data_IF_491980056627
#
_entry.id   IF_491980056627
#
_cell.length_a   1.000
_cell.length_b   1.000
_cell.length_c   1.000
_cell.angle_alpha   90.00
_cell.angle_beta   90.00
_cell.angle_gamma   90.00
#
_symmetry.space_group_name_H-M   'P 1'
#
loop_
_entity.id
_entity.type
_entity.pdbx_description
1 polymer ?
#
# COMPACT_ATOMS: atom_id res chain seq x y z
N UNK A 1 14.73 -4.21 -1.44
CA UNK A 1 13.59 -2.91 -1.74
C UNK A 1 13.47 -2.97 -2.90
N UNK A 2 12.03 -2.91 -3.34
CA UNK A 2 11.62 -2.86 -4.70
C UNK A 2 12.00 -2.08 -5.97
N UNK A 3 12.26 -2.02 -7.02
CA UNK A 3 13.30 -0.89 -7.57
C UNK A 3 12.10 -0.86 -9.11
N UNK A 4 11.26 -1.97 -9.36
CA UNK A 4 10.08 -1.62 -10.46
C UNK A 4 9.17 -1.98 -10.56
N UNK A 5 8.19 -1.71 -11.03
CA UNK A 5 6.78 -2.59 -11.22
C UNK A 5 6.55 -2.09 -12.68
N UNK A 6 5.90 -3.13 -13.27
CA UNK A 6 5.30 -3.57 -14.32
C UNK A 6 3.78 -3.97 -14.04
N UNK A 7 2.80 -3.54 -15.04
CA UNK A 7 1.56 -4.28 -14.64
C UNK A 7 0.89 -4.20 -16.37
N UNK A 8 0.06 -5.16 -16.43
CA UNK A 8 -0.44 -5.57 -18.01
C UNK A 8 -1.78 -5.93 -17.24
N UNK A 9 -3.36 -4.90 -17.86
CA UNK A 9 -4.54 -5.44 -17.64
C UNK A 9 -4.99 -5.75 -16.62
N UNK A 10 -4.56 -4.25 -15.48
CA UNK A 10 -5.06 -4.63 -14.30
C UNK A 10 -6.08 -3.07 -14.26
N UNK A 11 -6.69 -2.97 -13.53
CA UNK A 11 -8.10 -1.76 -13.55
C UNK A 11 -7.82 -0.96 -15.14
N UNK A 12 -7.49 -0.05 -14.88
CA UNK A 12 -6.95 1.14 -15.74
C UNK A 12 -6.05 1.14 -16.60
N UNK A 13 -5.31 0.21 -16.07
CA UNK A 13 -3.92 0.41 -16.84
C UNK A 13 -3.45 -1.10 -18.08
N UNK A 14 -3.46 -0.74 -19.11
CA UNK A 14 -3.29 -1.61 -20.40
C UNK A 14 -1.49 -2.19 -20.04
N UNK A 15 -0.65 -1.79 -20.65
CA UNK A 15 1.42 -1.76 -19.95
C UNK A 15 1.27 -0.73 -19.81
N UNK A 16 1.67 -0.34 -18.51
CA UNK A 16 2.62 0.68 -17.61
C UNK A 16 3.69 -0.16 -17.11
N UNK A 17 4.48 0.81 -16.83
CA UNK A 17 5.71 1.15 -15.88
C UNK A 17 6.16 1.73 -15.14
N UNK A 18 6.40 1.60 -13.94
CA UNK A 18 6.40 2.45 -12.78
C UNK A 18 8.16 2.12 -12.14
N UNK A 19 8.95 3.00 -12.06
CA UNK A 19 10.19 3.23 -11.31
C UNK A 19 9.79 3.46 -10.14
N UNK A 20 10.27 2.41 -9.10
CA UNK A 20 10.22 2.45 -7.50
C UNK A 20 11.47 2.58 -7.07
N UNK A 21 11.76 3.30 -5.91
CA UNK A 21 12.91 3.83 -5.39
C UNK A 21 12.77 3.73 -3.86
N UNK A 22 13.53 3.96 -2.92
CA UNK A 22 13.90 3.45 -1.55
C UNK A 22 12.78 4.71 -0.82
N UNK A 23 12.37 5.75 -1.46
CA UNK A 23 11.19 6.81 -1.27
C UNK A 23 10.48 7.03 -2.48
N UNK A 24 9.40 6.83 -2.91
CA UNK A 24 8.96 7.15 -3.94
C UNK A 24 7.27 7.75 -3.75
N UNK A 25 6.96 8.88 -4.23
CA UNK A 25 5.51 9.55 -4.22
C UNK A 25 5.13 9.65 -5.53
N UNK A 26 3.56 9.07 -5.71
CA UNK A 26 3.06 9.00 -6.77
C UNK A 26 2.07 10.06 -6.34
N UNK A 27 2.63 11.06 -7.73
CA UNK A 27 1.63 12.06 -7.75
C UNK A 27 0.67 12.41 -8.92
N UNK A 28 -0.74 12.68 -8.32
CA UNK A 28 -1.67 13.30 -9.64
C UNK A 28 -3.02 13.05 -9.70
N UNK A 29 -3.96 13.79 -10.45
CA UNK A 29 -5.74 13.76 -9.68
C UNK A 29 -6.05 12.83 -9.29
N UNK A 30 -7.29 12.71 -8.28
CA UNK A 30 -8.01 12.00 -7.99
C UNK A 30 -8.67 10.95 -9.28
N UNK A 31 -8.90 9.77 -9.20
CA UNK A 31 -8.85 8.70 -10.23
C UNK A 31 -7.64 8.31 -11.24
N UNK A 32 -6.80 8.87 -11.66
CA UNK A 32 -5.67 8.94 -11.99
C UNK A 32 -4.46 7.04 -11.97
N UNK A 33 -5.50 6.27 -11.17
CA UNK A 33 -4.68 5.43 -11.30
C UNK A 33 -3.44 5.08 -10.11
N UNK A 34 -3.19 6.04 -9.24
CA UNK A 34 -2.61 5.84 -7.85
C UNK A 34 -2.68 5.19 -7.00
N UNK A 35 -3.70 4.62 -6.14
CA UNK A 35 -4.23 3.56 -5.49
C UNK A 35 -4.13 2.60 -5.91
N UNK A 36 -4.59 2.09 -7.34
CA UNK A 36 -4.72 1.17 -8.18
C UNK A 36 -2.78 0.15 -8.44
N UNK A 37 -1.91 1.33 -8.62
CA UNK A 37 -0.70 0.94 -8.88
C UNK A 37 -0.04 -0.19 -7.37
N UNK A 38 -0.50 0.86 -6.29
CA UNK A 38 -0.42 0.56 -4.95
C UNK A 38 -0.95 -0.66 -4.70
N UNK A 39 -2.13 -1.01 -5.14
CA UNK A 39 -2.92 -2.40 -4.78
C UNK A 39 -2.13 -3.45 -6.01
N UNK A 40 -1.85 -3.02 -6.77
CA UNK A 40 -0.98 -3.78 -7.86
C UNK A 40 0.14 -4.64 -6.88
N UNK A 41 0.76 -4.06 -6.29
CA UNK A 41 2.06 -4.61 -5.53
C UNK A 41 1.08 -5.49 -4.28
N UNK A 42 0.52 -4.85 -3.92
CA UNK A 42 -0.35 -6.01 -2.58
C UNK A 42 -0.68 -7.67 -3.40
N UNK A 43 -1.55 -7.05 -4.67
CA UNK A 43 -1.76 -8.43 -5.21
C UNK A 43 -0.51 -9.40 -6.02
N UNK A 44 0.47 -8.68 -6.21
CA UNK A 44 1.61 -9.13 -6.20
C UNK A 44 1.87 -10.39 -5.20
N UNK A 45 2.00 -9.46 -3.97
CA UNK A 45 2.23 -9.74 -2.88
C UNK A 45 1.86 -11.32 -2.20
N UNK A 46 0.51 -10.71 -2.30
CA UNK A 46 -0.91 -11.59 -2.52
C UNK A 46 -0.56 -13.28 -2.86
N UNK A 47 0.07 -13.10 -4.63
CA UNK A 47 0.42 -13.89 -5.18
C UNK A 47 1.52 -14.90 -4.82
N UNK A 48 2.39 -13.94 -4.62
CA UNK A 48 3.93 -14.70 -4.23
C UNK A 48 3.51 -15.37 -3.01
N UNK A 49 2.84 -15.32 -1.75
CA UNK A 49 2.39 -16.24 -0.66
C UNK A 49 1.88 -16.96 -0.84
N UNK A 50 0.87 -16.86 -1.87
CA UNK A 50 0.04 -17.94 -2.05
C UNK A 50 0.73 -18.95 -2.74
N UNK A 51 1.60 -18.43 -3.96
CA UNK A 51 2.43 -19.41 -4.68
C UNK A 51 3.32 -20.27 -3.85
N UNK A 52 4.03 -20.05 -2.75
CA UNK A 52 5.04 -20.46 -2.25
C UNK A 52 4.60 -21.27 -1.11
N UNK A 53 3.43 -20.87 -0.56
CA UNK A 53 2.93 -21.64 0.60
C UNK A 53 2.30 -23.37 -0.19
N UNK A 54 1.83 -23.07 -1.36
CA UNK A 54 1.26 -24.13 -2.27
C UNK A 54 2.22 -25.24 -2.98
N UNK A 55 3.16 -24.38 -3.17
CA UNK A 55 4.08 -25.02 -4.78
C UNK A 55 5.49 -24.97 -3.90
N UNK A 56 5.67 -24.44 -2.53
CA UNK A 56 7.06 -23.73 -1.63
C UNK A 56 8.05 -23.50 -3.03
N UNK A 57 9.18 -23.29 -2.67
CA UNK A 57 10.41 -23.34 -3.59
C UNK A 57 10.82 -23.83 -5.11
N UNK A 58 10.36 -25.50 -4.82
CA UNK A 58 10.77 -26.00 -5.55
C UNK A 58 10.38 -26.27 -7.38
N UNK A 59 10.53 -27.33 -8.03
CA UNK A 59 10.32 -27.95 -9.12
C UNK A 59 8.73 -27.85 -9.35
N UNK A 60 8.06 -26.88 -10.27
CA UNK A 60 6.67 -26.69 -10.40
C UNK A 60 6.34 -27.26 -11.76
N UNK A 61 5.41 -28.49 -11.60
CA UNK A 61 4.63 -28.43 -12.90
C UNK A 61 4.51 -27.83 -13.93
N UNK A 62 4.92 -28.38 -15.13
CA UNK A 62 4.10 -26.87 -16.70
C UNK A 62 3.09 -26.63 -16.70
N UNK A 63 1.92 -27.97 -16.82
CA UNK A 63 0.77 -27.74 -16.70
C UNK A 63 -0.27 -27.88 -15.50
N UNK A 64 -1.32 -27.04 -15.18
CA UNK A 64 -2.31 -27.25 -14.00
C UNK A 64 -1.41 -26.82 -12.91
N UNK A 65 0.09 -25.83 -13.10
CA UNK A 65 0.28 -25.07 -11.49
C UNK A 65 -0.43 -24.22 -11.09
N UNK A 66 -1.37 -23.60 -11.85
CA UNK A 66 -2.36 -22.39 -11.13
C UNK A 66 -2.50 -22.99 -9.50
N UNK A 67 -2.43 -21.57 -8.83
CA UNK A 67 -2.90 -21.59 -7.23
C UNK A 67 -4.02 -20.85 -6.96
N UNK A 68 -5.42 -21.33 -6.83
CA UNK A 68 -6.56 -20.63 -7.21
C UNK A 68 -6.14 -19.64 -5.49
N UNK A 69 -6.51 -18.19 -5.87
CA UNK A 69 -6.73 -17.24 -4.85
C UNK A 69 -8.39 -16.88 -4.80
N UNK A 70 -8.77 -16.70 -3.34
CA UNK A 70 -10.50 -16.33 -3.60
C UNK A 70 -10.41 -15.16 -2.96
N UNK A 71 -10.89 -13.71 -3.65
CA UNK A 71 -10.74 -12.73 -3.07
C UNK A 71 -11.31 -12.14 -1.58
N UNK A 72 -11.73 -13.00 -0.84
CA UNK A 72 -11.98 -12.80 0.39
C UNK A 72 -10.72 -13.10 1.16
N UNK A 73 -9.43 -13.95 0.60
CA UNK A 73 -7.77 -14.11 0.60
C UNK A 73 -6.83 -12.45 0.29
N UNK A 74 -7.47 -11.64 -0.18
CA UNK A 74 -6.96 -10.55 -0.51
C UNK A 74 -7.38 -9.61 0.26
N UNK A 75 -6.88 -9.51 1.44
CA UNK A 75 -6.76 -8.63 2.60
C UNK A 75 -6.59 -6.91 2.55
N UNK A 76 -5.57 -7.36 1.34
CA UNK A 76 -5.65 -5.52 1.13
C UNK A 76 -5.84 -4.85 -0.07
N UNK A 77 -6.88 -5.73 -0.37
CA UNK A 77 -7.49 -5.71 -1.82
C UNK A 77 -9.04 -6.07 -2.05
N UNK A 78 -9.56 -5.36 -0.84
CA UNK A 78 -11.04 -5.85 -1.02
C UNK A 78 -11.96 -5.54 -1.89
N UNK A 79 -12.28 -6.75 -2.96
CA UNK A 79 -13.09 -6.43 -3.97
C UNK A 79 -14.50 -7.61 -3.72
N UNK A 80 -15.35 -6.69 -4.78
CA UNK A 80 -16.78 -7.15 -4.10
C UNK A 80 -16.97 -8.22 -5.16
N UNK A 81 -15.96 -8.58 -6.21
CA UNK A 81 -15.94 -9.07 -7.30
C UNK A 81 -14.83 -9.15 -7.89
N UNK A 82 -14.03 -10.33 -8.33
CA UNK A 82 -12.62 -10.87 -8.97
C UNK A 82 -12.40 -10.17 -10.33
N UNK A 83 -13.70 -10.10 -11.25
CA UNK A 83 -13.49 -9.46 -12.57
C UNK A 83 -13.14 -7.38 -12.39
N UNK A 84 -13.51 -6.69 -11.30
CA UNK A 84 -13.33 -5.36 -11.24
C UNK A 84 -11.30 -4.92 -11.06
N UNK A 85 -10.66 -6.22 -10.96
CA UNK A 85 -9.18 -6.23 -11.11
C UNK A 85 -9.05 -6.30 -12.48
N UNK A 86 -10.03 -7.15 -13.60
CA UNK A 86 -9.37 -6.84 -14.75
C UNK A 86 -9.48 -5.45 -15.76
N UNK A 87 -8.86 -5.02 -16.66
CA UNK A 87 -9.29 -3.90 -17.29
C UNK A 87 -10.54 -4.18 -17.95
N UNK A 88 -11.59 -2.80 -17.60
CA UNK A 88 -12.74 -3.06 -18.58
C UNK A 88 -13.50 -4.20 -18.17
N UNK A 89 -13.63 -4.82 -17.23
CA UNK A 89 -14.18 -5.76 -16.98
C UNK A 89 -13.74 -7.05 -17.68
N UNK A 90 -13.23 -6.90 -18.56
CA UNK A 90 -12.80 -8.10 -20.03
C UNK A 90 -11.61 -8.73 -19.47
N UNK A 91 -11.89 -10.39 -18.90
CA UNK A 91 -11.56 -11.21 -18.53
C UNK A 91 -11.56 -12.35 -19.65
N UNK A 92 -12.02 -11.92 -20.98
CA UNK A 92 -12.19 -12.88 -21.95
C UNK A 92 -11.82 -12.55 -23.13
N UNK A 93 -11.08 -12.47 -24.63
CA UNK A 93 -11.10 -12.00 -25.80
C UNK A 93 -10.98 -13.23 -26.57
N UNK A 94 -11.75 -12.81 -27.91
CA UNK A 94 -11.55 -13.86 -28.98
C UNK A 94 -10.69 -13.51 -29.92
N UNK A 95 -10.20 -14.45 -30.33
CA UNK A 95 -9.16 -14.90 -31.57
C UNK A 95 -9.45 -15.95 -32.45
N UNK A 96 -8.59 -15.31 -33.58
CA UNK A 96 -8.54 -16.13 -34.76
C UNK A 96 -7.89 -17.19 -34.77
N UNK A 97 -7.85 -18.83 -34.98
CA UNK A 97 -7.01 -19.74 -34.94
C UNK A 97 -7.79 -20.80 -36.38
N UNK A 98 -6.42 -20.61 -37.27
CA UNK A 98 -7.29 -21.20 -38.63
C UNK A 98 -8.48 -21.24 -39.45
N UNK A 99 -8.53 -20.01 -38.85
CA UNK A 99 -10.21 -19.77 -39.50
C UNK A 99 -11.48 -19.56 -38.46
N UNK A 100 -11.31 -20.47 -37.18
CA UNK A 100 -12.01 -20.63 -36.38
C UNK A 100 -11.95 -19.71 -35.38
N UNK A 101 -13.04 -18.96 -35.12
CA UNK A 101 -13.38 -18.21 -33.61
C UNK A 101 -12.85 -19.20 -32.21
N UNK A 102 -12.14 -18.89 -32.10
CA UNK A 102 -11.72 -18.84 -30.28
C UNK A 102 -11.48 -18.10 -29.34
N UNK A 103 -11.74 -18.51 -27.93
CA UNK A 103 -11.62 -17.39 -27.00
C UNK A 103 -10.61 -17.80 -26.00
N UNK A 104 -10.47 -16.96 -25.60
CA UNK A 104 -9.01 -17.18 -24.33
C UNK A 104 -9.08 -16.25 -22.89
N UNK A 105 -8.97 -16.22 -21.66
CA UNK A 105 -8.85 -15.50 -20.53
C UNK A 105 -7.64 -14.78 -21.25
N UNK A 106 -7.88 -13.14 -20.63
CA UNK A 106 -7.06 -12.43 -20.49
C UNK A 106 -6.61 -12.59 -19.25
N UNK A 107 -5.29 -12.23 -18.76
CA UNK A 107 -4.24 -12.47 -18.40
C UNK A 107 -3.60 -10.82 -17.40
N UNK A 108 -3.91 -10.77 -16.47
CA UNK A 108 -3.19 -9.82 -15.57
C UNK A 108 -1.79 -10.29 -15.69
N UNK A 109 -0.59 -9.29 -15.46
CA UNK A 109 0.72 -9.74 -15.69
C UNK A 109 1.26 -8.73 -14.72
N UNK A 110 1.47 -8.85 -13.41
CA UNK A 110 2.43 -8.04 -12.97
C UNK A 110 3.56 -8.73 -12.30
N UNK A 111 4.58 -8.16 -12.79
CA UNK A 111 6.15 -7.96 -12.76
C UNK A 111 6.55 -7.19 -11.58
N UNK A 112 7.71 -7.55 -10.54
CA UNK A 112 8.33 -6.74 -10.01
C UNK A 112 10.13 -7.12 -10.15
N UNK A 113 9.97 -5.99 -9.89
CA UNK A 113 11.75 -5.63 -9.62
C UNK A 113 12.57 -5.68 -8.18
N UNK A 114 13.51 -5.92 -7.74
CA UNK A 114 13.71 -5.51 -6.54
C UNK A 114 15.55 -5.79 -6.62
N UNK A 115 15.85 -5.39 -5.26
CA UNK A 115 17.17 -5.42 -4.73
C UNK A 115 17.70 -5.81 -3.30
N UNK A 116 18.24 -7.28 -3.15
CA UNK A 116 18.48 -7.75 -2.15
C UNK A 116 20.02 -7.73 -1.69
N UNK A 117 20.56 -6.65 -0.65
CA UNK A 117 21.85 -7.41 -0.57
C UNK A 117 22.97 -6.68 -1.89
N UNK A 118 22.77 -6.02 -2.62
CA UNK A 118 23.19 -5.45 -3.96
C UNK A 118 23.18 -6.52 -5.28
N UNK A 119 22.22 -7.27 -4.84
CA UNK A 119 21.41 -8.67 -5.99
C UNK A 119 20.42 -8.01 -6.55
N UNK A 120 20.25 -8.28 -7.76
CA UNK A 120 19.19 -7.54 -8.68
C UNK A 120 18.24 -9.34 -9.11
N UNK A 121 16.97 -9.16 -8.44
CA UNK A 121 15.62 -9.99 -8.72
C UNK A 121 14.97 -9.75 -9.29
N UNK A 122 13.61 -10.34 -10.21
CA UNK A 122 12.74 -10.10 -10.70
C UNK A 122 12.11 -11.57 -10.54
N UNK A 123 10.68 -11.07 -10.03
CA UNK A 123 9.35 -11.76 -9.74
C UNK A 123 8.03 -11.41 -10.79
N UNK A 124 7.86 -12.32 -11.58
CA UNK A 124 6.78 -11.88 -12.30
C UNK A 124 5.46 -12.98 -12.40
N UNK A 125 4.10 -12.24 -11.78
CA UNK A 125 3.16 -13.23 -11.62
C UNK A 125 2.11 -12.77 -12.84
N UNK A 126 1.51 -14.18 -13.02
CA UNK A 126 0.63 -13.91 -14.35
C UNK A 126 -0.82 -14.23 -13.27
N UNK A 127 -2.28 -13.33 -13.67
CA UNK A 127 -3.65 -13.96 -12.74
C UNK A 127 -4.63 -14.35 -13.88
N UNK A 128 -5.35 -15.38 -13.65
CA UNK A 128 -5.56 -15.92 -15.11
C UNK A 128 -7.67 -16.09 -14.40
N UNK A 129 -8.64 -15.79 -14.61
CA UNK A 129 -9.79 -14.97 -13.94
C UNK A 129 -10.48 -16.38 -14.07
N UNK A 130 -10.94 -17.22 -12.93
CA UNK A 130 -11.88 -18.29 -13.01
C UNK A 130 -13.13 -17.95 -12.76
N UNK A 131 -13.53 -17.45 -11.87
CA UNK A 131 -14.87 -16.74 -11.53
C UNK A 131 -15.25 -15.83 -10.90
N UNK A 132 -16.64 -14.91 -10.38
CA UNK A 132 -16.28 -13.59 -9.65
C UNK A 132 -15.83 -13.98 -7.91
N UNK A 133 -15.51 -14.83 -7.63
CA UNK A 133 -15.03 -15.39 -6.33
C UNK A 133 -13.76 -15.75 -5.72
N UNK A 134 -13.17 -15.94 -7.19
CA UNK A 134 -11.71 -16.99 -7.20
C UNK A 134 -11.37 -16.59 -8.87
N UNK A 135 -9.70 -16.49 -8.93
CA UNK A 135 -8.74 -16.49 -10.07
C UNK A 135 -7.16 -17.17 -9.50
N UNK A 136 -7.23 -17.83 -10.62
CA UNK A 136 -5.65 -18.66 -10.39
C UNK A 136 -4.28 -17.59 -10.65
N UNK A 137 -3.42 -17.62 -9.53
CA UNK A 137 -2.25 -17.12 -9.78
C UNK A 137 -0.99 -18.38 -10.48
N UNK A 138 -0.37 -18.23 -11.13
CA UNK A 138 0.98 -18.51 -11.26
C UNK A 138 2.36 -17.59 -11.68
N UNK A 139 3.09 -18.24 -11.77
CA UNK A 139 4.76 -17.35 -11.80
C UNK A 139 4.75 -17.83 -13.11
N UNK A 140 5.04 -16.60 -14.05
CA UNK A 140 5.23 -16.41 -15.25
C UNK A 140 6.40 -17.48 -16.44
N UNK A 141 6.58 -17.70 -17.51
CA UNK A 141 7.44 -18.79 -18.28
C UNK A 141 8.52 -18.19 -18.23
N UNK A 142 9.67 -19.07 -18.17
CA UNK A 142 10.51 -18.23 -18.80
C UNK A 142 11.44 -18.80 -20.13
N UNK A 143 12.43 -18.48 -20.84
CA UNK A 143 12.69 -18.84 -21.84
C UNK A 143 12.56 -20.72 -22.45
N UNK A 144 13.04 -20.97 -21.41
CA UNK A 144 13.31 -22.99 -21.64
C UNK A 144 11.66 -23.61 -21.02
N UNK A 145 10.53 -22.67 -21.23
CA UNK A 145 8.97 -22.83 -21.00
C UNK A 145 8.77 -23.66 -19.81
N UNK A 146 9.58 -23.23 -18.84
CA UNK A 146 9.42 -23.50 -17.62
C UNK A 146 9.28 -22.54 -16.33
N UNK A 147 8.45 -22.32 -15.31
CA UNK A 147 7.40 -21.30 -14.24
C UNK A 147 9.06 -20.90 -13.76
N UNK A 148 9.15 -19.59 -13.62
CA UNK A 148 10.37 -19.02 -12.98
C UNK A 148 9.74 -19.50 -11.42
N UNK A 149 11.40 -19.73 -11.06
CA UNK A 149 11.14 -19.76 -9.89
C UNK A 149 11.06 -18.36 -8.86
N UNK A 150 10.28 -18.51 -8.19
CA UNK A 150 10.78 -17.38 -6.93
C UNK A 150 12.00 -16.84 -6.23
N UNK A 151 12.42 -16.24 -6.48
CA UNK A 151 14.02 -15.58 -5.43
C UNK A 151 13.12 -15.87 -4.09
N UNK A 152 14.38 -15.98 -2.81
CA UNK A 152 14.25 -15.68 -1.89
C UNK A 152 14.04 -14.57 -1.34
N UNK A 153 14.25 -13.70 -2.00
CA UNK A 153 14.55 -11.88 -2.18
C UNK A 153 12.54 -11.70 -1.96
N UNK A 154 12.08 -12.26 -2.99
CA UNK A 154 11.10 -11.58 -3.24
C UNK A 154 9.68 -12.27 -2.36
N UNK A 155 10.50 -13.55 -1.79
CA UNK A 155 9.75 -13.93 -0.50
C UNK A 155 9.41 -13.12 0.93
N UNK A 156 10.99 -12.56 1.09
CA UNK A 156 11.07 -11.96 2.50
C UNK A 156 10.33 -11.20 2.46
N UNK A 157 9.59 -10.46 1.53
CA UNK A 157 9.11 -8.83 1.06
C UNK A 157 8.14 -8.96 1.51
N UNK A 158 7.85 -7.81 2.70
CA UNK A 158 6.80 -7.69 3.59
C UNK A 158 6.10 -6.83 3.32
N UNK A 159 5.07 -6.60 2.91
CA UNK A 159 4.05 -5.50 2.27
C UNK A 159 3.53 -4.68 3.53
N UNK A 160 3.11 -3.60 3.47
CA UNK A 160 1.85 -3.23 5.03
C UNK A 160 1.44 -1.84 4.20
N UNK A 161 0.41 -2.11 3.30
CA UNK A 161 -0.95 -1.23 2.93
C UNK A 161 -1.73 -0.68 4.16
N UNK A 162 -1.76 1.21 3.83
CA UNK A 162 -2.24 1.41 4.77
C UNK A 162 -2.71 2.63 3.76
N UNK A 163 -4.62 2.57 3.45
CA UNK A 163 -5.68 3.28 2.83
C UNK A 163 -5.70 4.56 3.46
N UNK A 164 -6.73 5.51 3.06
CA UNK A 164 -6.75 6.68 3.45
C UNK A 164 -7.71 6.76 5.02
N UNK A 165 -7.66 7.26 6.14
CA UNK A 165 -8.26 7.50 7.00
C UNK A 165 -10.18 8.16 6.84
N UNK A 166 -10.69 6.92 7.55
CA UNK A 166 -12.03 7.17 7.32
C UNK A 166 -12.50 7.86 8.60
N UNK A 167 -12.33 8.47 9.64
CA UNK A 167 -12.72 8.73 10.88
C UNK A 167 -11.70 8.29 11.93
N UNK A 168 -12.57 7.99 13.51
CA UNK A 168 -12.23 7.31 14.43
C UNK A 168 -13.27 6.64 15.08
N UNK A 169 -13.40 5.19 15.43
CA UNK A 169 -15.09 5.06 15.89
C UNK A 169 -14.76 5.63 17.90
N UNK A 170 -15.77 6.00 18.47
CA UNK A 170 -16.04 5.92 19.41
C UNK A 170 -15.62 5.11 20.58
N UNK A 171 -15.54 3.67 20.34
CA UNK A 171 -14.92 2.73 20.81
C UNK A 171 -14.21 1.99 19.82
N UNK A 172 -13.14 0.68 20.58
CA UNK A 172 -12.16 0.55 19.78
C UNK A 172 -12.35 -1.33 20.44
N UNK A 173 -12.96 -1.98 20.08
CA UNK A 173 -12.55 -3.49 20.59
C UNK A 173 -11.00 -4.18 20.46
N UNK A 174 -10.44 -4.72 21.53
CA UNK A 174 -8.91 -5.16 21.04
C UNK A 174 -9.05 -6.15 19.99
N UNK A 175 -8.24 -6.21 19.16
CA UNK A 175 -7.86 -7.22 17.98
C UNK A 175 -7.17 -8.08 18.17
N UNK A 176 -6.57 -9.08 17.46
CA UNK A 176 -5.90 -9.34 16.59
C UNK A 176 -5.41 -9.42 15.78
N UNK A 177 -3.78 -9.13 15.33
CA UNK A 177 -3.08 -8.91 14.32
C UNK A 177 -3.98 -8.99 13.31
N UNK A 178 -3.85 -10.16 12.91
CA UNK A 178 -4.94 -10.91 11.48
C UNK A 178 -6.30 -10.00 11.63
N UNK A 179 -7.40 -9.52 12.88
CA UNK A 179 -8.44 -8.80 12.26
C UNK A 179 -7.72 -7.15 12.06
N UNK A 180 -6.95 -7.11 12.51
CA UNK A 180 -6.65 -5.28 12.56
C UNK A 180 -6.29 -5.29 10.85
N UNK A 181 -5.13 -6.26 10.85
CA UNK A 181 -5.37 -6.34 8.92
C UNK A 181 -6.12 -6.38 7.99
N UNK A 182 -7.11 -7.02 8.13
CA UNK A 182 -8.63 -7.23 7.28
C UNK A 182 -9.28 -5.67 7.65
N UNK A 183 -9.26 -5.05 8.81
CA UNK A 183 -9.83 -3.84 8.89
C UNK A 183 -9.54 -2.62 7.92
N UNK A 184 -8.16 -2.90 7.95
CA UNK A 184 -7.22 -2.01 7.10
C UNK A 184 -7.60 -2.24 5.94
N UNK A 185 -7.55 -3.22 5.33
CA UNK A 185 -7.90 -3.78 4.07
C UNK A 185 -9.11 -3.50 3.73
N UNK A 186 -9.99 -2.99 4.63
CA UNK A 186 -11.56 -2.93 4.71
C UNK A 186 -12.02 -1.41 4.10
N UNK A 187 -10.88 -0.58 4.48
CA UNK A 187 -10.72 1.06 5.12
C UNK A 187 -11.35 1.41 6.09
N UNK A 188 -11.38 0.21 6.76
CA UNK A 188 -12.00 1.04 8.55
C UNK A 188 -10.84 0.88 9.65
N UNK A 189 -10.35 1.98 9.23
CA UNK A 189 -8.87 3.06 9.73
C UNK A 189 -9.63 3.29 10.94
N UNK A 190 -10.92 3.42 11.34
CA UNK A 190 -11.44 4.23 12.21
C UNK A 190 -11.18 3.41 13.74
N UNK A 191 -11.44 1.94 13.36
CA UNK A 191 -11.61 0.79 14.25
C UNK A 191 -10.48 0.31 14.48
N UNK A 192 -9.15 0.72 14.14
CA UNK A 192 -7.64 -0.30 14.16
C UNK A 192 -6.51 1.18 14.57
N UNK A 193 -6.94 2.12 15.07
CA UNK A 193 -6.03 3.42 15.46
C UNK A 193 -5.67 2.66 17.20
N UNK A 194 -6.07 2.48 18.20
CA UNK A 194 -6.14 2.04 19.32
C UNK A 194 -5.18 0.79 19.44
N UNK A 195 -5.72 0.05 18.37
CA UNK A 195 -5.00 -1.61 17.91
C UNK A 195 -3.46 -1.12 17.74
N UNK A 196 -3.20 -0.52 17.03
CA UNK A 196 -1.85 -0.64 16.38
C UNK A 196 -1.16 0.57 17.48
N UNK A 197 -1.60 1.32 17.87
CA UNK A 197 -0.93 2.26 19.32
C UNK A 197 -0.56 1.22 20.24
N UNK A 198 -1.72 -0.05 20.56
CA UNK A 198 -1.68 -0.82 21.72
C UNK A 198 -0.53 -1.88 21.33
N UNK A 199 -0.62 -2.32 20.05
CA UNK A 199 0.66 -3.39 19.52
C UNK A 199 1.88 -2.40 19.84
N UNK A 200 2.18 -1.66 19.17
CA UNK A 200 3.02 -0.93 19.02
C UNK A 200 3.88 -0.73 20.67
N UNK A 201 2.93 -0.12 21.58
CA UNK A 201 3.25 0.00 23.28
C UNK A 201 3.59 -1.36 23.56
N UNK A 202 2.87 -2.39 23.52
CA UNK A 202 3.82 -4.07 23.83
C UNK A 202 4.74 -4.22 23.71
N UNK A 203 5.55 -4.09 22.15
CA UNK A 203 6.08 -4.95 21.19
C UNK A 203 7.34 -4.06 21.43
N UNK A 204 7.51 -2.67 21.22
CA UNK A 204 8.43 -2.05 21.35
C UNK A 204 8.07 -0.37 22.31
N UNK A 205 8.64 -0.73 23.66
CA UNK A 205 8.00 0.95 24.34
C UNK A 205 8.99 1.81 23.96
N UNK A 206 9.84 1.90 23.44
CA UNK A 206 11.18 2.80 22.78
C UNK A 206 9.94 3.62 21.67
N UNK A 207 9.84 2.27 20.21
CA UNK A 207 8.89 2.97 19.55
C UNK A 207 7.63 3.77 19.82
N UNK A 208 7.06 3.15 20.92
CA UNK A 208 6.10 4.08 21.67
C UNK A 208 6.20 5.57 21.78
N UNK A 209 7.53 5.74 22.72
CA UNK A 209 8.24 6.91 23.03
C UNK A 209 8.48 7.86 22.43
N UNK A 210 8.99 7.10 21.02
CA UNK A 210 8.91 8.18 20.03
C UNK A 210 7.79 8.70 19.17
N UNK A 211 6.95 8.01 19.15
CA UNK A 211 5.71 8.41 18.25
C UNK A 211 4.74 9.69 19.85
N UNK A 212 5.29 9.25 21.03
CA UNK A 212 4.75 10.24 21.87
C UNK A 212 5.50 11.31 21.59
N UNK A 213 6.68 11.61 21.48
CA UNK A 213 8.02 13.18 21.31
C UNK A 213 7.14 13.47 20.20
N UNK A 214 7.19 12.43 18.66
CA UNK A 214 6.59 12.81 17.61
C UNK A 214 5.48 13.78 17.59
N UNK A 215 4.51 13.56 18.63
CA UNK A 215 2.87 13.75 18.38
C UNK A 215 3.47 14.87 19.23
N UNK A 216 4.13 14.82 20.40
CA UNK A 216 4.16 15.69 21.23
C UNK A 216 4.92 16.91 20.57
N UNK A 217 5.65 16.92 19.43
CA UNK A 217 6.76 18.29 18.70
C UNK A 217 5.41 18.21 17.84
N UNK A 218 5.20 18.40 16.83
CA UNK A 218 3.58 18.02 16.06
C UNK A 218 2.68 19.28 16.66
N UNK A 219 2.25 18.26 17.95
CA UNK A 219 0.84 18.96 18.14
C UNK A 219 0.52 19.70 19.81
N UNK A 220 2.19 19.50 20.25
CA UNK A 220 1.75 20.23 21.70
C UNK A 220 1.01 19.10 22.74
N UNK A 221 0.54 18.20 22.40
CA UNK A 221 -0.07 17.03 23.45
C UNK A 221 0.60 16.12 23.61
N UNK A 222 0.40 15.90 25.09
CA UNK A 222 1.36 14.54 25.69
C UNK A 222 -0.45 13.18 25.41
N UNK A 223 0.35 12.74 24.71
CA UNK A 223 -0.21 10.97 24.36
C UNK A 223 -0.08 10.04 25.64
N UNK A 224 -1.43 9.57 26.17
CA UNK A 224 -1.29 8.50 27.14
C UNK A 224 -1.15 6.83 26.86
N UNK A 225 -0.64 6.20 27.60
CA UNK A 225 -0.63 4.60 26.81
C UNK A 225 -1.91 4.32 27.17
N UNK A 226 -1.70 3.52 25.49
CA UNK A 226 -2.96 2.72 25.32
C UNK A 226 -3.14 1.41 26.52
N UNK A 227 -4.59 1.52 27.01
CA UNK A 227 -5.67 1.02 28.11
C UNK A 227 -6.19 -0.22 27.82
N UNK A 228 -5.80 -1.50 27.84
CA UNK A 228 -6.98 -2.67 27.69
C UNK A 228 -7.70 -2.50 28.90
N UNK A 229 -8.96 -2.47 28.79
CA UNK A 229 -10.23 -2.91 29.51
C UNK A 229 -11.19 -3.98 29.49
N UNK A 230 -10.44 -5.13 30.26
CA UNK A 230 -10.78 -6.38 30.28
C UNK A 230 -12.03 -6.89 30.26
N UNK A 231 -12.96 -6.42 31.23
CA UNK A 231 -14.16 -6.30 30.85
C UNK A 231 -15.59 -6.04 29.69
N UNK A 232 -14.71 -5.05 29.07
CA UNK A 232 -15.48 -4.52 28.30
C UNK A 232 -14.84 -4.99 26.57
N UNK A 233 -13.93 -5.81 26.59
CA UNK A 233 -12.67 -6.20 25.59
C UNK A 233 -12.75 -4.66 24.34
N UNK A 234 -12.19 -3.59 25.35
CA UNK A 234 -11.87 -2.38 24.61
C UNK A 234 -10.55 -1.36 25.06
N UNK A 235 -10.03 -1.04 23.94
CA UNK A 235 -8.74 -0.64 24.37
C UNK A 235 -9.19 1.32 24.37
N UNK A 236 -8.74 1.87 25.08
CA UNK A 236 -8.88 3.04 25.69
C UNK A 236 -7.97 4.28 25.55
N UNK A 237 -7.62 5.41 24.63
CA UNK A 237 -6.84 6.28 24.85
C UNK A 237 -7.02 7.64 24.75
N UNK A 238 -6.34 8.17 25.64
CA UNK A 238 -6.11 9.60 25.89
C UNK A 238 -4.62 10.47 25.47
N UNK A 239 -5.00 11.49 25.74
CA UNK A 239 -3.99 12.90 25.58
C UNK A 239 -4.32 13.81 26.43
N UNK A 240 -3.11 14.56 26.65
CA UNK A 240 -3.11 15.32 28.10
C UNK A 240 -2.55 17.10 27.09
N UNK A 241 -3.26 18.06 26.80
CA UNK A 241 -3.64 19.88 26.74
C UNK A 241 -2.68 19.75 27.10
N UNK A 242 -1.92 20.97 27.01
CA UNK A 242 -0.83 22.22 27.79
C UNK A 242 -1.32 22.47 28.85
N UNK A 243 -3.09 22.54 28.58
CA UNK A 243 -3.22 22.98 30.19
C UNK A 243 -3.60 22.33 31.27
N UNK A 244 -3.20 20.97 31.11
CA UNK A 244 -3.53 19.95 32.16
C UNK A 244 -4.98 18.94 31.87
N UNK A 245 -5.35 19.31 30.89
CA UNK A 245 -6.72 18.90 30.54
C UNK A 245 -6.62 17.53 29.86
N UNK A 246 -7.77 16.39 30.64
CA UNK A 246 -7.05 15.34 30.07
C UNK A 246 -8.17 14.94 28.91
N UNK A 247 -8.36 14.71 27.65
CA UNK A 247 -9.00 14.42 26.89
C UNK A 247 -9.20 12.75 26.33
N UNK A 248 -10.23 12.47 25.86
CA UNK A 248 -10.46 11.32 24.52
C UNK A 248 -9.63 11.01 23.57
N UNK A 249 -9.27 9.96 22.99
CA UNK A 249 -8.51 10.26 21.88
C UNK A 249 -9.38 10.52 20.73
N UNK A 250 -10.66 10.21 20.73
CA UNK A 250 -11.95 10.47 19.44
C UNK A 250 -12.19 12.33 19.65
N UNK A 251 -11.60 13.39 21.10
CA UNK A 251 -11.92 14.12 20.79
C UNK A 251 -10.98 15.24 20.13
N UNK A 252 -9.79 14.59 19.80
CA UNK A 252 -8.66 15.03 18.78
C UNK A 252 -8.82 15.31 17.33
N UNK A 253 -8.40 16.38 16.97
CA UNK A 253 -8.52 16.50 15.76
C UNK A 253 -8.33 15.93 14.69
N UNK A 254 -8.84 15.84 13.20
CA UNK A 254 -8.80 14.36 12.39
C UNK A 254 -7.11 14.46 11.84
N UNK A 255 -6.50 15.73 11.99
CA UNK A 255 -4.84 15.73 11.33
C UNK A 255 -4.22 14.97 12.53
N UNK A 256 -4.59 15.09 13.65
CA UNK A 256 -3.81 14.17 14.75
C UNK A 256 -4.18 12.86 14.69
N UNK A 257 -5.40 12.34 14.71
CA UNK A 257 -5.28 10.81 14.32
C UNK A 257 -4.44 10.54 12.61
N UNK A 258 -4.64 11.01 12.02
CA UNK A 258 -4.05 10.81 10.68
C UNK A 258 -2.76 10.56 11.12
N UNK A 259 -1.24 11.15 11.75
CA UNK A 259 -0.39 11.03 11.78
C UNK A 259 -0.30 10.04 12.94
N UNK A 260 -0.73 9.97 14.02
CA UNK A 260 -0.68 8.64 14.88
C UNK A 260 -1.07 7.31 14.40
N UNK A 261 -2.19 7.67 13.32
CA UNK A 261 -2.18 6.27 12.64
C UNK A 261 -0.67 5.82 11.58
N UNK A 262 -0.66 7.10 10.89
CA UNK A 262 0.57 6.68 9.70
C UNK A 262 1.69 6.31 10.76
N UNK A 263 1.88 7.01 11.91
CA UNK A 263 3.30 6.54 12.61
C UNK A 263 3.17 4.88 13.40
N UNK A 264 1.84 4.70 13.66
CA UNK A 264 1.72 4.02 14.56
C UNK A 264 1.62 2.25 13.11
N UNK A 265 1.43 2.56 12.31
CA UNK A 265 1.33 1.94 11.17
C UNK A 265 2.74 1.15 10.57
N UNK A 266 4.01 2.53 10.76
CA UNK A 266 5.03 2.34 10.36
C UNK A 266 5.92 1.70 11.67
N UNK A 267 5.35 2.02 12.60
CA UNK A 267 6.61 1.31 13.93
C UNK A 267 5.87 -0.19 13.85
N UNK A 268 4.67 -0.55 14.11
CA UNK A 268 4.38 -1.79 13.73
C UNK A 268 4.53 -2.49 12.42
N UNK A 269 5.14 -2.20 11.59
CA UNK A 269 5.71 -2.72 10.71
C UNK A 269 6.95 -2.66 10.44
N UNK A 270 8.48 -2.71 11.54
CA UNK A 270 9.37 -2.14 10.63
C UNK A 270 10.36 -3.15 9.32
N UNK A 271 11.32 -2.78 8.84
CA UNK A 271 11.72 -3.09 7.44
C UNK A 271 10.54 -3.98 7.01
N UNK A 272 9.99 -3.08 6.35
CA UNK A 272 8.31 -3.34 5.55
C UNK A 272 8.77 -2.40 4.33
N UNK A 273 7.83 -2.85 2.76
CA UNK A 273 7.62 -1.71 2.03
C UNK A 273 6.11 -1.85 2.01
N UNK A 274 6.19 0.14 2.94
CA UNK A 274 5.23 0.85 3.12
C UNK A 274 4.20 1.53 2.00
N UNK A 275 3.12 0.82 1.96
CA UNK A 275 2.27 1.29 0.70
C UNK A 275 1.32 2.67 1.13
N UNK A 276 1.72 3.90 1.62
CA UNK A 276 0.61 4.59 1.96
C UNK A 276 -0.20 5.84 1.01
N UNK A 277 -1.41 5.29 1.23
CA UNK A 277 -3.01 6.12 0.38
C UNK A 277 -3.17 7.81 1.14
N UNK A 278 -2.96 8.59 0.31
CA UNK A 278 -3.13 10.13 1.02
C UNK A 278 -2.54 10.10 2.46
N UNK A 279 -1.22 9.93 2.22
CA UNK A 279 -0.65 10.72 4.18
C UNK A 279 -1.14 11.50 4.54
N UNK A 280 -0.98 12.62 3.65
CA UNK A 280 -1.16 13.89 3.47
C UNK A 280 -2.90 14.48 4.21
N UNK A 281 -3.96 13.19 3.93
CA UNK A 281 -5.02 14.29 4.28
C UNK A 281 -5.41 14.39 5.33
N UNK A 282 -6.77 15.33 5.45
CA UNK A 282 -6.97 16.09 6.40
C UNK A 282 -5.84 17.08 7.15
N UNK A 283 -5.10 17.52 6.40
CA UNK A 283 -3.61 18.23 7.14
C UNK A 283 -3.85 19.43 6.54
N UNK A 284 -3.34 20.44 7.42
CA UNK A 284 -3.32 21.93 6.48
C UNK A 284 -1.70 21.69 6.17
N UNK A 285 -1.59 22.88 4.90
CA UNK A 285 -0.42 23.11 3.99
C UNK A 285 0.73 22.97 4.76
N UNK A 286 0.73 24.02 6.28
CA UNK A 286 2.01 23.87 6.85
C UNK A 286 2.53 22.09 7.38
N UNK A 287 1.44 21.45 7.84
CA UNK A 287 1.55 20.17 8.59
C UNK A 287 1.79 18.86 7.19
N UNK A 288 1.29 19.09 6.10
CA UNK A 288 1.74 18.38 4.84
C UNK A 288 3.21 18.67 4.55
N UNK A 289 4.08 19.51 4.74
CA UNK A 289 5.48 19.43 4.76
C UNK A 289 5.99 18.43 6.00
N UNK A 290 5.93 18.75 7.16
CA UNK A 290 6.31 18.47 8.31
C UNK A 290 5.82 16.42 8.48
N UNK A 291 4.44 15.85 7.96
CA UNK A 291 4.56 14.78 7.50
C UNK A 291 5.57 14.02 6.80
N UNK A 292 5.75 14.91 5.67
CA UNK A 292 6.13 14.09 4.58
C UNK A 292 8.11 13.96 5.08
N UNK A 293 8.55 14.97 5.83
CA UNK A 293 9.53 14.85 6.52
C UNK A 293 9.34 13.39 7.56
N UNK A 294 8.56 13.83 8.46
CA UNK A 294 8.60 12.85 9.67
C UNK A 294 8.22 11.18 9.02
N UNK A 295 7.86 11.18 7.94
CA UNK A 295 7.31 9.95 7.18
C UNK A 295 9.17 9.28 6.45
N UNK A 296 9.68 9.99 5.84
CA UNK A 296 11.27 9.93 5.31
C UNK A 296 11.84 9.45 6.86
N UNK A 297 12.27 10.28 7.57
CA UNK A 297 13.11 10.07 8.83
C UNK A 297 12.77 8.84 9.28
N UNK A 298 11.44 8.68 9.87
CA UNK A 298 10.66 7.42 10.62
C UNK A 298 10.96 6.24 9.36
N UNK A 299 11.07 6.52 8.15
CA UNK A 299 11.24 5.01 7.56
C UNK A 299 12.67 4.91 7.01
N UNK A 300 13.47 5.73 7.23
CA UNK A 300 15.01 5.76 7.63
C UNK A 300 15.34 4.93 8.90
N UNK A 301 14.72 5.00 10.03
CA UNK A 301 15.08 4.61 10.98
C UNK A 301 14.24 2.98 11.51
N UNK A 302 13.28 2.50 10.78
CA UNK A 302 12.50 1.55 10.59
C UNK A 302 13.33 0.70 9.64
N UNK A 303 14.29 1.18 8.38
CA UNK A 303 14.86 0.28 7.68
C UNK A 303 13.37 0.06 6.56
N UNK A 304 12.69 1.07 6.27
CA UNK A 304 11.70 0.34 5.39
C UNK A 304 11.17 1.63 4.18
N UNK A 305 10.96 0.95 3.27
CA UNK A 305 10.89 1.67 2.05
C UNK A 305 9.32 2.43 1.83
N UNK A 306 9.39 3.20 1.29
CA UNK A 306 7.99 4.58 1.30
C UNK A 306 7.28 4.03 -0.23
N UNK A 307 6.53 3.88 -0.52
CA UNK A 307 5.98 4.41 -1.51
C UNK A 307 3.95 4.95 -1.46
N UNK A 308 4.19 6.44 -1.57
CA UNK A 308 3.51 7.21 -1.20
C UNK A 308 2.37 7.43 -2.72
N UNK A 309 0.75 7.65 -2.20
CA UNK A 309 0.16 8.40 -2.82
C UNK A 309 -0.59 9.45 -2.29
N UNK A 310 -0.34 10.68 -3.26
CA UNK A 310 -1.01 11.89 -2.86
C UNK A 310 -1.10 12.66 -4.22
N UNK A 311 -2.24 13.81 -3.65
CA UNK A 311 -2.69 14.73 -4.63
C UNK A 311 -2.74 16.26 -4.45
N UNK A 312 -1.23 15.58 -3.15
CA UNK A 312 -0.70 17.63 -2.61
C UNK A 312 0.42 17.61 -3.16
N UNK A 313 0.26 19.04 -3.87
CA UNK A 313 1.36 19.89 -4.52
C UNK A 313 2.10 20.13 -3.21
N UNK A 314 2.16 19.85 -1.94
CA UNK A 314 2.79 20.76 -0.99
C UNK A 314 4.27 19.08 -1.03
N UNK A 315 3.34 18.13 -0.48
CA UNK A 315 4.20 16.34 -0.85
C UNK A 315 5.11 16.64 -2.27
N UNK A 316 4.56 17.26 -3.02
CA UNK A 316 5.02 16.74 -4.42
C UNK A 316 6.52 17.85 -4.49
N UNK A 317 6.73 18.87 -3.87
CA UNK A 317 7.60 20.03 -3.73
C UNK A 317 8.86 19.13 -2.68
N UNK A 318 8.36 18.71 -1.84
CA UNK A 318 9.16 18.44 -0.52
C UNK A 318 9.74 17.00 -0.83
N UNK A 319 8.78 16.26 -2.04
CA UNK A 319 9.52 15.00 -2.35
C UNK A 319 10.04 14.94 -3.72
N UNK A 320 9.79 16.09 -4.77
CA UNK A 320 10.82 16.16 -5.96
C UNK A 320 12.24 17.22 -5.43
N UNK A 321 12.52 17.43 -4.28
CA UNK A 321 13.65 18.03 -3.58
C UNK A 321 15.00 16.93 -3.44
N UNK A 322 13.90 15.51 -2.87
CA UNK A 322 14.71 14.20 -1.89
C UNK A 322 14.73 13.28 -3.02
N UNK A 323 13.49 13.09 -3.25
CA UNK A 323 13.08 11.91 -3.79
C UNK A 323 12.70 11.68 -4.95
N UNK A 324 12.05 9.90 -5.05
CA UNK A 324 11.55 9.88 -6.25
C UNK A 324 9.86 10.21 -6.80
N UNK A 325 9.36 11.15 -8.23
CA UNK A 325 8.34 10.94 -8.06
C UNK A 325 7.70 10.73 -8.87
N UNK A 326 6.73 9.72 -9.26
CA UNK A 326 6.19 9.26 -10.40
C UNK A 326 4.82 10.55 -10.70
N UNK A 327 4.64 11.16 -11.75
CA UNK A 327 3.19 11.75 -11.87
C UNK A 327 2.41 10.71 -12.37
N UNK A 328 1.20 10.89 -12.76
CA UNK A 328 0.06 10.07 -12.86
C UNK A 328 -0.93 10.83 -13.54
N UNK A 329 -0.36 12.06 -14.34
CA UNK A 329 -1.09 12.78 -15.46
C UNK A 329 -0.78 12.13 -17.09
N UNK A 330 -1.95 10.82 -17.12
CA UNK A 330 -1.39 10.16 -18.16
C UNK A 330 -0.62 8.96 -17.59
N UNK A 331 -0.02 8.60 -18.62
CA UNK A 331 0.57 7.27 -18.81
C UNK A 331 1.47 7.75 -17.56
N UNK A 332 2.12 6.73 -16.18
CA UNK A 332 2.57 6.52 -15.34
C UNK A 332 4.22 7.32 -15.70
N UNK A 333 4.81 8.28 -15.79
CA UNK A 333 6.14 8.54 -15.34
C UNK A 333 6.84 9.24 -14.56
N UNK A 334 8.03 8.99 -14.04
CA UNK A 334 8.71 9.97 -13.55
C UNK A 334 9.21 11.46 -13.73
N UNK A 335 9.74 11.92 -12.89
CA UNK A 335 9.93 13.39 -12.99
C UNK A 335 11.05 13.17 -12.56
N UNK A 336 11.87 14.03 -13.52
CA UNK A 336 13.52 14.32 -13.70
C UNK A 336 13.42 15.82 -13.30
N UNK A 337 13.68 16.43 -12.07
CA UNK A 337 13.78 18.06 -12.19
C UNK A 337 12.63 19.17 -10.77
N UNK A 338 13.55 19.76 -10.65
CA UNK A 338 12.50 20.76 -9.67
C UNK A 338 11.10 20.78 -10.14
N UNK A 339 10.16 20.15 -9.43
CA UNK A 339 8.42 20.28 -9.58
C UNK A 339 8.12 21.09 -10.56
N UNK A 340 8.63 22.32 -10.73
CA UNK A 340 7.24 23.10 -11.68
C UNK A 340 6.74 22.97 -13.00
N UNK A 341 7.04 21.67 -14.00
CA UNK A 341 6.39 21.45 -14.59
C UNK A 341 5.34 20.68 -14.58
N UNK A 342 5.43 19.59 -13.37
CA UNK A 342 4.11 19.05 -12.62
C UNK A 342 3.66 19.78 -12.33
N UNK A 343 3.81 20.77 -11.56
CA UNK A 343 3.44 22.01 -10.79
C UNK A 343 2.35 22.27 -11.56
N UNK A 344 2.91 23.05 -13.19
CA UNK A 344 2.15 23.97 -14.01
C UNK A 344 0.89 22.78 -14.46
N UNK A 345 1.73 21.56 -15.31
CA UNK A 345 0.47 20.60 -15.54
C UNK A 345 -0.64 20.21 -14.21
N UNK A 346 -0.15 19.92 -13.26
CA UNK A 346 -1.89 19.62 -12.24
C UNK A 346 -2.22 20.93 -11.91
N UNK A 347 -1.62 22.29 -12.00
CA UNK A 347 -2.62 23.69 -12.34
C UNK A 347 -3.27 23.88 -13.35
N UNK A 348 -2.78 23.33 -14.94
CA UNK A 348 -3.13 23.56 -15.63
C UNK A 348 -4.46 22.29 -16.58
N UNK A 349 -4.39 20.97 -15.74
CA UNK A 349 -5.19 19.69 -16.21
C UNK A 349 -6.90 20.17 -15.45
N UNK A 350 -7.30 20.95 -16.11
CA UNK A 350 -8.97 20.86 -15.77
C UNK A 350 -9.48 19.25 -16.40
N UNK A 351 -10.62 19.58 -15.79
CA UNK A 351 -11.28 18.62 -16.20
C UNK A 351 -11.39 17.38 -17.72
N UNK A 352 -11.07 18.40 -18.25
CA UNK A 352 -11.06 17.77 -19.78
C UNK A 352 -9.96 16.90 -20.09
N UNK A 353 -8.99 17.29 -18.98
CA UNK A 353 -7.60 16.30 -19.18
C UNK A 353 -7.88 14.71 -18.29
N UNK A 354 -8.71 14.70 -17.52
CA UNK A 354 -8.75 13.58 -16.16
C UNK A 354 -9.05 12.12 -17.22
#
# INVERSE_FOLDING_TARGET
>A
MLTKLRLRNFKLFEDVEIELADRVVFVGPNNSGKTSALQALALWNAGVRRWVERRGTGNVPKERAGVTINRRDLIALPVPAANLLWRDLHVREGYKDAGKAKTRNVLINIDVEGVERGERWTTSFEFDYANEESFYCRACLGENNKRLQVPAAAIEVRLAYLPPMSGLAANETRLDEGAVGVRIGEGRTAEVLRNLCWQVFERSPAAWEAIVERIQKLFGVALDEPQYIRERGEIIMSYRLSSGIRLDLSASGRGQQQILLLLAHMAANPGSVLLLDEPDAHLEILRQRQIYQVLSDTAAETGSQVIAASHSEVILNEAADRDTVVAFVGPPHRIDGRGSQVLKALKEIGFEHY
#
